data_IF_836153414439
#
_entry.id   IF_836153414439
#
_cell.length_a   1.000
_cell.length_b   1.000
_cell.length_c   1.000
_cell.angle_alpha   90.00
_cell.angle_beta   90.00
_cell.angle_gamma   90.00
#
_symmetry.space_group_name_H-M   'P 1'
#
loop_
_entity.id
_entity.type
_entity.pdbx_description
1 polymer ?
#
# COMPACT_ATOMS: atom_id res chain seq x y z
N UNK A 1 -8.71 -23.40 8.96
CA UNK A 1 -8.20 -22.59 8.12
C UNK A 1 -9.27 -21.11 7.52
N UNK A 2 -10.39 -21.04 8.41
CA UNK A 2 -11.16 -19.87 7.98
C UNK A 2 -10.85 -18.71 8.90
N UNK A 3 -10.61 -18.72 9.90
CA UNK A 3 -9.75 -17.34 11.08
C UNK A 3 -8.08 -17.26 9.98
N UNK A 4 -7.74 -17.56 9.54
CA UNK A 4 -6.20 -17.10 9.12
C UNK A 4 -6.86 -15.95 7.48
N UNK A 5 -7.89 -15.96 6.43
CA UNK A 5 -8.72 -15.02 6.07
C UNK A 5 -9.57 -14.39 6.75
N UNK A 6 -9.80 -14.61 7.71
CA UNK A 6 -10.45 -12.83 8.57
C UNK A 6 -9.57 -11.88 9.13
N UNK A 7 -8.43 -12.77 9.65
CA UNK A 7 -7.25 -11.74 10.25
C UNK A 7 -6.75 -10.75 9.45
N UNK A 8 -6.17 -11.74 7.60
CA UNK A 8 -5.39 -10.79 6.54
C UNK A 8 -6.60 -10.03 6.08
N UNK A 9 -7.73 -9.86 6.21
CA UNK A 9 -9.11 -8.81 5.65
C UNK A 9 -8.95 -7.74 6.63
N UNK A 10 -8.53 -8.15 7.88
CA UNK A 10 -8.69 -7.13 8.98
C UNK A 10 -7.65 -6.39 9.13
N UNK A 11 -6.03 -6.21 8.46
CA UNK A 11 -4.83 -5.78 8.41
C UNK A 11 -5.16 -5.19 7.40
N UNK A 12 -5.60 -5.43 6.39
CA UNK A 12 -6.20 -4.84 5.21
C UNK A 12 -6.89 -3.42 5.47
N UNK A 13 -7.77 -3.99 6.22
CA UNK A 13 -9.10 -2.56 6.23
C UNK A 13 -7.98 -1.35 7.23
N UNK A 14 -7.75 -1.84 8.31
CA UNK A 14 -7.17 -1.24 9.37
C UNK A 14 -5.84 -0.86 9.05
N UNK A 15 -5.01 -0.92 8.13
CA UNK A 15 -3.90 -0.63 7.73
C UNK A 15 -4.24 0.70 6.40
N UNK A 16 -5.48 0.61 5.61
CA UNK A 16 -6.25 1.32 4.70
C UNK A 16 -6.76 2.85 5.60
N UNK A 17 -7.72 2.24 6.96
CA UNK A 17 -8.61 2.88 7.47
C UNK A 17 -7.61 3.80 8.38
N UNK A 18 -5.93 3.22 8.74
CA UNK A 18 -4.83 4.21 9.92
C UNK A 18 -4.35 5.28 9.02
N UNK A 19 -3.64 4.88 7.43
CA UNK A 19 -3.34 5.48 6.50
C UNK A 19 -4.21 6.41 5.98
N UNK A 20 -5.52 6.27 5.74
CA UNK A 20 -6.66 7.45 5.74
C UNK A 20 -6.62 8.30 6.83
N UNK A 21 -6.79 7.79 8.18
CA UNK A 21 -6.87 9.05 9.17
C UNK A 21 -5.74 9.89 9.58
N UNK A 22 -4.59 8.81 9.11
CA UNK A 22 -3.63 10.07 9.01
C UNK A 22 -3.79 10.72 8.21
N UNK A 23 -4.10 10.67 7.07
CA UNK A 23 -3.89 11.71 5.73
C UNK A 23 -4.69 12.72 6.46
N UNK A 24 -6.07 12.65 6.64
CA UNK A 24 -7.42 13.75 7.58
C UNK A 24 -6.24 14.71 8.27
N UNK A 25 -5.80 13.96 9.45
CA UNK A 25 -5.27 14.64 10.49
C UNK A 25 -4.19 15.27 9.74
N UNK A 26 -3.10 14.94 9.08
CA UNK A 26 -1.63 16.14 8.95
C UNK A 26 -1.55 16.97 7.95
N UNK A 27 -2.46 17.02 7.17
CA UNK A 27 -2.43 17.91 5.99
C UNK A 27 -3.20 18.53 5.23
N UNK A 28 -3.27 20.26 5.25
CA UNK A 28 -4.08 20.77 5.24
C UNK A 28 -4.45 21.08 3.88
N UNK A 29 -3.45 20.31 3.23
CA UNK A 29 -3.77 20.87 1.86
C UNK A 29 -3.82 19.79 0.70
N UNK A 30 -4.84 19.94 0.05
CA UNK A 30 -6.06 19.09 -0.60
C UNK A 30 -4.61 18.12 -1.49
N UNK A 31 -3.85 18.93 -2.06
CA UNK A 31 -2.59 18.32 -2.88
C UNK A 31 -2.13 16.72 -2.49
N UNK A 32 -1.72 17.55 -1.12
CA UNK A 32 -0.68 16.82 -0.47
C UNK A 32 -1.38 15.78 -0.25
N UNK A 33 -2.90 15.49 0.56
CA UNK A 33 -3.59 14.05 0.70
C UNK A 33 -3.71 13.41 -0.64
N UNK A 34 -3.74 14.47 -1.93
CA UNK A 34 -4.36 13.39 -3.29
C UNK A 34 -2.80 12.46 -3.54
N UNK A 35 -2.02 12.87 -3.22
CA UNK A 35 -0.58 12.33 -3.85
C UNK A 35 -0.62 10.54 -3.17
N UNK A 36 -0.51 11.08 -1.32
CA UNK A 36 -0.29 9.92 -0.69
C UNK A 36 -1.10 9.12 -0.98
N UNK A 37 -2.54 9.66 -0.72
CA UNK A 37 -3.68 8.47 -1.40
C UNK A 37 -3.78 7.91 -2.91
N UNK A 38 -2.89 8.50 -3.96
CA UNK A 38 -2.61 7.49 -5.16
C UNK A 38 -1.55 7.46 -4.77
N UNK A 39 -0.75 7.00 -3.67
CA UNK A 39 0.97 6.31 -3.26
C UNK A 39 0.21 4.60 -2.67
N UNK A 40 -0.88 4.78 -1.82
CA UNK A 40 -1.31 3.98 -1.45
C UNK A 40 -2.40 3.14 -2.69
N UNK A 41 -2.94 3.68 -3.55
CA UNK A 41 -4.02 3.14 -4.43
C UNK A 41 -2.98 2.41 -5.85
N UNK A 42 -1.79 2.98 -6.07
CA UNK A 42 -0.99 2.22 -6.80
C UNK A 42 -0.19 0.95 -6.05
N UNK A 43 0.00 1.28 -5.45
CA UNK A 43 0.82 0.17 -4.34
C UNK A 43 -0.02 -0.51 -4.37
N UNK A 44 -1.65 -0.78 -3.94
CA UNK A 44 -2.30 -1.82 -3.57
C UNK A 44 -2.84 -2.24 -5.00
N UNK A 45 -2.97 -1.24 -5.73
CA UNK A 45 -3.43 -1.88 -7.37
C UNK A 45 -2.30 -2.92 -8.19
N UNK A 46 -0.91 -2.21 -7.87
CA UNK A 46 0.35 -3.12 -8.44
C UNK A 46 0.45 -4.36 -7.98
N UNK A 47 0.37 -4.74 -6.32
CA UNK A 47 0.61 -5.79 -5.57
C UNK A 47 -0.81 -7.02 -5.93
N UNK A 48 -1.90 -6.14 -5.65
CA UNK A 48 -3.06 -7.22 -6.63
C UNK A 48 -3.00 -7.55 -7.73
N UNK A 49 -2.31 -6.83 -8.74
CA UNK A 49 -2.30 -7.48 -10.21
C UNK A 49 -1.32 -8.26 -10.17
N UNK A 50 0.01 -8.09 -9.51
CA UNK A 50 0.85 -9.43 -9.04
C UNK A 50 0.41 -10.46 -9.15
N UNK A 51 -0.03 -10.53 -7.58
CA UNK A 51 -1.04 -11.85 -6.72
C UNK A 51 -2.18 -12.48 -7.77
N UNK A 52 -2.60 -11.02 -8.22
CA UNK A 52 -4.26 -11.91 -9.50
C UNK A 52 -3.23 -12.77 -10.90
N UNK A 53 -2.30 -11.97 -11.04
CA UNK A 53 -1.50 -13.23 -12.18
C UNK A 53 -0.58 -14.05 -12.25
N UNK A 54 -0.28 -14.56 -10.77
CA UNK A 54 0.37 -15.62 -10.03
C UNK A 54 -0.36 -16.69 -9.77
N UNK A 55 -1.61 -16.13 -9.35
CA UNK A 55 -2.57 -17.22 -9.41
C UNK A 55 -3.60 -17.72 -10.82
N UNK A 56 -3.43 -16.98 -11.50
CA UNK A 56 -3.55 -17.20 -12.80
C UNK A 56 -2.71 -17.66 -13.45
N UNK A 57 -1.62 -18.21 -12.97
CA UNK A 57 -0.61 -19.32 -13.45
C UNK A 57 0.31 -18.41 -15.06
N UNK A 58 -0.49 -17.17 -15.20
CA UNK A 58 0.10 -16.50 -16.65
C UNK A 58 1.19 -15.20 -15.96
N UNK A 59 2.26 -15.59 -15.37
CA UNK A 59 3.31 -15.03 -14.91
C UNK A 59 4.30 -14.65 -16.02
N UNK A 60 4.45 -14.17 -16.79
CA UNK A 60 5.09 -13.26 -17.68
C UNK A 60 6.22 -12.46 -17.10
N UNK A 61 7.51 -12.87 -17.32
CA UNK A 61 8.50 -12.21 -17.06
C UNK A 61 8.96 -10.77 -16.95
N UNK A 62 8.44 -10.35 -18.64
CA UNK A 62 8.23 -8.56 -18.46
C UNK A 62 6.87 -8.45 -17.40
N UNK A 63 5.62 -9.07 -17.36
CA UNK A 63 4.76 -8.79 -16.18
C UNK A 63 5.66 -8.20 -14.84
N UNK A 64 6.28 -9.36 -14.19
CA UNK A 64 6.65 -9.19 -13.24
C UNK A 64 7.88 -8.06 -13.05
N UNK A 65 8.63 -7.74 -14.03
CA UNK A 65 9.58 -6.67 -13.81
C UNK A 65 8.80 -5.55 -14.28
N UNK A 66 7.40 -5.02 -15.11
CA UNK A 66 6.77 -3.96 -14.78
C UNK A 66 6.43 -3.93 -13.31
N UNK A 67 5.74 -4.90 -12.92
CA UNK A 67 5.10 -4.88 -11.21
C UNK A 67 5.62 -4.85 -10.54
N UNK A 68 6.83 -5.12 -10.49
CA UNK A 68 8.27 -4.53 -9.39
C UNK A 68 8.79 -3.04 -9.68
N UNK A 69 9.14 -2.31 -10.80
CA UNK A 69 9.04 -1.29 -11.02
C UNK A 69 8.17 -0.16 -10.64
N UNK A 70 6.54 -0.85 -10.89
CA UNK A 70 5.60 0.28 -10.37
C UNK A 70 6.03 -0.25 -8.63
N UNK A 71 6.45 -0.98 -7.74
CA UNK A 71 6.57 -1.20 -7.04
C UNK A 71 7.81 -0.13 -6.00
N UNK A 72 8.62 -0.30 -6.99
CA UNK A 72 9.76 0.71 -6.36
C UNK A 72 9.62 1.71 -6.76
N UNK A 73 9.00 2.43 -7.98
CA UNK A 73 8.24 3.79 -7.77
C UNK A 73 7.45 4.37 -6.71
N UNK A 74 6.43 3.65 -6.31
CA UNK A 74 5.33 3.56 -4.89
C UNK A 74 6.12 3.92 -4.20
N UNK A 75 7.15 3.24 -3.96
CA UNK A 75 8.26 2.82 -2.62
C UNK A 75 8.79 4.57 -2.52
N UNK A 76 9.68 4.70 -3.12
CA UNK A 76 9.95 5.78 -4.01
C UNK A 76 9.10 7.10 -3.45
N UNK A 77 8.27 7.34 -4.18
CA UNK A 77 7.51 8.33 -3.80
C UNK A 77 7.03 8.50 -2.68
N UNK A 78 6.47 7.69 -1.71
CA UNK A 78 6.54 7.25 -0.43
C UNK A 78 7.37 8.01 0.37
N UNK A 79 8.24 7.85 0.10
CA UNK A 79 9.56 8.67 0.82
C UNK A 79 10.06 10.01 0.46
N UNK A 80 9.82 10.17 -0.79
CA UNK A 80 9.79 11.61 -1.50
C UNK A 80 8.64 12.48 -0.30
N UNK A 81 7.30 11.76 -1.00
CA UNK A 81 6.13 12.61 -0.19
C UNK A 81 6.80 12.62 1.33
N UNK A 82 7.31 12.11 1.99
CA UNK A 82 7.39 11.58 3.57
C UNK A 82 8.40 12.59 4.16
N UNK A 83 9.41 12.68 3.28
CA UNK A 83 9.94 13.85 3.55
C UNK A 83 10.01 15.26 2.95
N UNK A 84 9.12 15.16 2.28
CA UNK A 84 9.36 16.73 1.77
C UNK A 84 7.56 17.15 2.49
N UNK A 85 6.70 16.49 3.09
CA UNK A 85 5.94 17.14 3.28
C UNK A 85 5.66 17.86 4.89
N UNK A 86 4.95 18.91 5.06
CA UNK A 86 5.19 19.56 6.43
C UNK A 86 4.23 19.06 7.43
N UNK A 87 4.68 17.20 7.45
CA UNK A 87 3.81 16.40 8.51
C UNK A 87 4.63 16.08 9.63
N UNK A 88 3.86 15.78 10.56
CA UNK A 88 4.17 15.98 12.00
C UNK A 88 5.34 14.51 12.64
N UNK A 89 6.13 14.51 13.03
CA UNK A 89 7.61 13.65 13.02
C UNK A 89 7.21 12.07 13.44
N UNK A 90 5.98 12.11 14.01
CA UNK A 90 5.69 11.07 14.40
C UNK A 90 4.02 10.44 13.10
N UNK A 91 3.73 10.78 12.29
CA UNK A 91 3.17 10.81 11.20
C UNK A 91 4.15 10.51 10.33
N UNK A 92 5.36 10.76 10.20
CA UNK A 92 6.25 10.67 9.13
C UNK A 92 7.00 9.43 9.27
N UNK A 93 6.22 8.56 10.56
CA UNK A 93 6.44 7.07 10.98
C UNK A 93 5.67 6.50 10.13
N UNK A 94 4.51 7.05 10.96
CA UNK A 94 3.14 5.89 11.14
C UNK A 94 2.35 5.73 9.16
N UNK A 95 2.77 6.56 8.51
CA UNK A 95 2.43 6.53 7.07
C UNK A 95 3.09 5.27 6.52
N UNK A 96 4.30 5.19 6.05
CA UNK A 96 4.76 3.75 5.83
C UNK A 96 4.81 2.60 6.34
N UNK A 97 4.80 2.74 8.17
CA UNK A 97 4.69 1.20 8.39
C UNK A 97 2.67 1.00 7.69
N UNK A 98 1.92 1.98 7.79
CA UNK A 98 0.18 1.41 7.51
C UNK A 98 0.61 1.48 6.55
N UNK A 99 1.54 1.84 4.93
CA UNK A 99 1.57 1.22 4.02
C UNK A 99 1.92 -0.13 4.03
N UNK A 100 3.01 -0.44 4.66
CA UNK A 100 3.67 -1.91 4.29
C UNK A 100 2.47 -3.02 4.74
N UNK A 101 2.37 -2.46 6.11
CA UNK A 101 0.92 -3.19 7.16
C UNK A 101 0.07 -3.67 6.07
N UNK A 102 -0.58 -2.38 4.97
CA UNK A 102 -1.98 -2.85 4.07
C UNK A 102 -1.16 -3.59 3.06
N UNK A 103 -0.17 -3.57 2.74
CA UNK A 103 0.05 -4.35 1.39
C UNK A 103 0.41 -5.67 2.50
N UNK A 104 1.30 -5.94 2.92
CA UNK A 104 1.30 -7.33 3.73
C UNK A 104 0.18 -8.22 3.85
N UNK A 105 -0.83 -7.06 4.32
CA UNK A 105 -2.44 -7.82 4.37
C UNK A 105 -2.51 -8.32 3.48
N UNK A 106 -2.67 -7.65 2.52
CA UNK A 106 -3.07 -7.76 0.87
C UNK A 106 -2.46 -9.17 0.11
N UNK A 107 -0.96 -9.02 0.68
CA UNK A 107 -0.56 -10.61 0.40
C UNK A 107 -0.93 -11.74 0.88
N UNK A 108 -0.87 -11.44 1.99
CA UNK A 108 -1.54 -12.72 2.58
C UNK A 108 -3.33 -12.93 2.34
N UNK A 109 -3.86 -12.02 2.04
CA UNK A 109 -5.40 -12.17 1.84
C UNK A 109 -5.32 -12.93 0.24
N UNK A 110 -4.52 -12.83 -0.32
CA UNK A 110 -4.46 -13.17 -1.77
C UNK A 110 -4.14 -14.43 -1.82
N UNK A 111 -2.51 -14.65 -0.79
CA UNK A 111 -2.22 -15.76 -1.05
C UNK A 111 -2.36 -17.15 -0.28
N UNK A 112 -3.44 -16.46 0.85
CA UNK A 112 -4.16 -17.70 1.89
C UNK A 112 -6.03 -17.84 0.67
N UNK A 113 -6.21 -17.30 -0.79
CA UNK A 113 -7.34 -17.13 -0.88
C UNK A 113 -7.33 -18.25 -2.02
#
# INVERSE_FOLDING_TARGET
>A
MKTSKSVAKLLFVVGAFVYMVGLWSSCPLLSGKGYFLGVLMTGTFATYAYLRSEKLGQLDELFTRICHLIALLTIGLLFIGVLNAPINAFEMVIYPIAFFVCLFGQVQLMRSA
#
